data_IF_379472906326
#
_entry.id   IF_379472906326
#
_cell.length_a   1.000
_cell.length_b   1.000
_cell.length_c   1.000
_cell.angle_alpha   90.00
_cell.angle_beta   90.00
_cell.angle_gamma   90.00
#
_symmetry.space_group_name_H-M   'P 1'
#
loop_
_entity.id
_entity.type
_entity.pdbx_description
1 polymer ?
#
# COMPACT_ATOMS: atom_id res chain seq x y z
N UNK A 1 -2.02 -21.39 -19.92
CA UNK A 1 -2.34 -20.03 -20.56
C UNK A 1 -3.56 -19.34 -19.39
N UNK A 2 -4.04 -19.14 -19.15
CA UNK A 2 -4.99 -18.26 -18.20
C UNK A 2 -6.39 -18.16 -19.42
N UNK A 3 -7.63 -18.82 -19.46
CA UNK A 3 -8.86 -19.10 -20.67
C UNK A 3 -9.62 -17.64 -20.05
N UNK A 4 -9.53 -16.72 -19.02
CA UNK A 4 -10.61 -16.05 -18.99
C UNK A 4 -9.68 -14.36 -18.18
N UNK A 5 -10.78 -13.52 -18.20
CA UNK A 5 -10.31 -12.47 -18.23
C UNK A 5 -9.38 -12.30 -16.79
N UNK A 6 -8.28 -11.56 -16.30
CA UNK A 6 -7.77 -11.50 -15.26
C UNK A 6 -6.92 -9.95 -14.98
N UNK A 7 -6.75 -10.04 -14.01
CA UNK A 7 -5.65 -8.75 -13.88
C UNK A 7 -4.27 -8.90 -12.97
N UNK A 8 -3.73 -7.99 -13.35
CA UNK A 8 -1.68 -7.96 -12.83
C UNK A 8 -1.78 -7.34 -12.02
N UNK A 9 -1.27 -7.59 -10.97
CA UNK A 9 -0.58 -6.78 -9.70
C UNK A 9 0.62 -6.73 -9.27
N UNK A 10 0.93 -6.00 -8.28
CA UNK A 10 1.69 -5.90 -7.34
C UNK A 10 1.74 -6.57 -6.22
N UNK A 11 2.08 -7.75 -5.68
CA UNK A 11 2.50 -8.38 -4.31
C UNK A 11 2.20 -7.16 -3.20
N UNK A 12 1.18 -7.23 -2.07
CA UNK A 12 1.59 -6.45 -1.52
C UNK A 12 2.43 -6.73 -0.28
N UNK A 13 3.50 -6.01 0.35
CA UNK A 13 4.13 -6.47 1.61
C UNK A 13 3.83 -6.18 2.47
N UNK A 14 4.04 -7.50 3.17
CA UNK A 14 3.76 -7.89 5.08
C UNK A 14 4.76 -6.99 6.04
N UNK A 15 5.57 -7.16 5.77
CA UNK A 15 7.04 -6.97 6.28
C UNK A 15 7.18 -5.45 5.97
N UNK A 16 7.70 -4.62 6.78
CA UNK A 16 8.29 -3.39 6.27
C UNK A 16 9.91 -3.17 6.63
N UNK A 17 10.35 -4.43 7.59
CA UNK A 17 11.73 -4.33 7.57
C UNK A 17 13.12 -4.75 6.86
N UNK A 18 12.39 -5.20 5.86
CA UNK A 18 13.12 -6.04 4.65
C UNK A 18 13.21 -4.99 3.48
N UNK A 19 14.39 -5.17 2.81
CA UNK A 19 14.68 -4.53 2.03
C UNK A 19 13.57 -4.70 0.98
N UNK A 20 13.22 -3.73 0.07
CA UNK A 20 12.12 -3.53 -0.90
C UNK A 20 12.37 -4.56 -1.88
N UNK A 21 11.41 -5.27 -2.43
CA UNK A 21 11.40 -6.47 -3.67
C UNK A 21 9.67 -5.91 -4.62
N UNK A 22 9.54 -6.20 -5.61
CA UNK A 22 8.63 -6.38 -6.43
C UNK A 22 8.13 -7.65 -6.99
N UNK A 23 7.25 -8.36 -6.36
CA UNK A 23 6.64 -9.76 -7.10
C UNK A 23 5.18 -8.93 -7.98
N UNK A 24 5.23 -9.28 -9.59
CA UNK A 24 3.59 -9.48 -10.19
C UNK A 24 3.51 -10.93 -9.98
N UNK A 25 1.89 -10.64 -9.40
CA UNK A 25 0.48 -11.66 -9.53
C UNK A 25 -0.03 -11.49 -10.06
N UNK A 26 -0.80 -12.29 -10.90
CA UNK A 26 -1.66 -12.41 -11.80
C UNK A 26 -3.12 -13.09 -10.87
N UNK A 27 -4.57 -12.35 -10.73
CA UNK A 27 -5.64 -12.17 -9.62
C UNK A 27 -6.70 -12.53 -10.92
N UNK A 28 -7.38 -13.34 -10.39
CA UNK A 28 -9.12 -13.60 -10.56
C UNK A 28 -9.75 -12.25 -10.41
N UNK A 29 -10.73 -12.01 -11.67
CA UNK A 29 -11.41 -10.64 -11.38
C UNK A 29 -12.43 -10.29 -10.06
N UNK A 30 -13.06 -11.28 -9.87
CA UNK A 30 -13.70 -11.48 -8.75
C UNK A 30 -13.09 -11.13 -7.45
N UNK A 31 -11.79 -11.20 -7.39
CA UNK A 31 -11.18 -11.19 -6.53
C UNK A 31 -11.01 -9.75 -6.26
N UNK A 32 -10.54 -8.65 -7.23
CA UNK A 32 -10.44 -7.70 -7.17
C UNK A 32 -11.99 -6.46 -7.52
N UNK A 33 -12.97 -6.95 -8.70
CA UNK A 33 -13.64 -6.24 -8.88
C UNK A 33 -14.88 -5.82 -7.97
N UNK A 34 -14.52 -4.62 -7.95
CA UNK A 34 -15.64 -3.77 -6.59
C UNK A 34 -15.36 -3.84 -5.35
N UNK A 35 -14.24 -4.50 -5.50
CA UNK A 35 -13.66 -3.99 -4.12
C UNK A 35 -12.21 -2.87 -3.97
N UNK A 36 -12.64 -2.21 -2.72
CA UNK A 36 -11.53 -1.46 -2.49
C UNK A 36 -10.35 -1.56 -1.10
N UNK A 37 -9.33 -0.79 -1.78
CA UNK A 37 -8.27 -1.11 -0.58
C UNK A 37 -8.93 -0.08 0.27
N UNK A 38 -8.81 -1.03 2.07
CA UNK A 38 -9.16 0.35 2.94
C UNK A 38 -7.22 0.29 3.77
N UNK A 39 -7.28 1.35 4.13
CA UNK A 39 -5.86 1.80 4.86
C UNK A 39 -6.24 1.36 6.33
N UNK A 40 -4.95 0.50 6.21
CA UNK A 40 -5.14 -0.56 7.42
C UNK A 40 -4.77 0.69 8.38
N UNK A 41 -5.57 0.46 9.65
CA UNK A 41 -4.95 1.07 11.01
C UNK A 41 -3.93 1.35 11.64
N UNK A 42 -2.84 0.06 10.99
CA UNK A 42 -1.55 0.66 11.76
C UNK A 42 -1.12 1.52 11.13
N UNK A 43 -0.95 2.13 10.18
CA UNK A 43 -0.84 3.46 9.35
C UNK A 43 -1.40 4.81 9.58
N UNK A 44 -2.10 4.88 10.56
CA UNK A 44 -2.53 6.56 11.03
C UNK A 44 -2.66 6.22 12.65
N UNK A 45 -2.17 7.50 13.21
CA UNK A 45 -2.81 7.58 14.94
C UNK A 45 -3.82 8.28 14.87
N UNK A 46 -5.02 7.66 15.04
CA UNK A 46 -6.13 8.27 15.34
C UNK A 46 -6.53 9.50 16.65
N UNK A 47 -5.34 9.86 17.27
CA UNK A 47 -5.19 10.83 18.41
C UNK A 47 -4.25 11.92 17.98
N UNK A 48 -2.94 11.64 17.33
CA UNK A 48 -2.10 12.65 16.52
C UNK A 48 -2.58 12.98 15.27
N UNK A 49 -3.71 12.51 14.77
CA UNK A 49 -4.13 12.96 13.35
C UNK A 49 -2.90 12.60 12.50
N UNK A 50 -2.09 12.26 12.53
CA UNK A 50 -0.90 11.83 12.03
C UNK A 50 -0.57 10.35 11.53
N UNK A 51 0.70 10.19 10.71
CA UNK A 51 0.74 8.45 10.02
C UNK A 51 1.54 8.17 11.00
N UNK A 52 2.09 6.59 10.95
CA UNK A 52 2.74 5.56 11.72
C UNK A 52 3.84 5.72 10.89
N UNK A 53 4.98 5.15 11.45
CA UNK A 53 6.26 4.81 11.18
C UNK A 53 6.00 3.81 10.03
N UNK A 54 5.18 3.10 10.13
CA UNK A 54 4.73 1.64 9.24
C UNK A 54 3.83 2.22 7.98
N UNK A 55 3.57 3.35 8.24
CA UNK A 55 3.28 4.42 6.55
C UNK A 55 4.00 4.72 6.09
N UNK A 56 4.85 5.15 6.75
CA UNK A 56 6.08 6.10 6.64
C UNK A 56 7.40 5.00 5.42
N UNK A 57 7.68 3.80 5.85
CA UNK A 57 7.98 2.62 5.74
C UNK A 57 7.37 1.99 4.66
N UNK A 58 6.06 1.92 4.19
CA UNK A 58 5.12 1.34 3.15
C UNK A 58 5.75 2.29 2.28
N UNK A 59 5.67 3.58 2.13
CA UNK A 59 5.54 4.78 1.08
C UNK A 59 6.98 5.00 0.41
N UNK A 60 8.05 4.93 1.50
CA UNK A 60 8.95 5.65 1.28
C UNK A 60 9.93 4.55 0.28
N UNK A 61 9.94 3.56 -0.32
CA UNK A 61 10.34 2.78 -1.20
C UNK A 61 9.22 2.88 -2.28
N UNK A 62 8.34 3.51 -2.59
CA UNK A 62 7.16 3.78 -3.40
C UNK A 62 7.51 5.37 -4.17
N UNK A 63 7.82 5.97 -3.56
CA UNK A 63 7.70 7.64 -3.65
C UNK A 63 9.23 8.34 -3.45
N UNK A 64 10.14 7.54 -2.93
CA UNK A 64 11.13 7.96 -2.32
C UNK A 64 11.19 8.58 -1.16
N UNK A 65 12.47 9.79 -1.05
CA UNK A 65 12.36 10.59 0.07
C UNK A 65 11.41 11.83 0.10
N UNK A 66 10.88 12.19 -0.95
CA UNK A 66 10.32 12.83 -0.87
C UNK A 66 8.83 13.23 -0.18
N UNK A 67 8.83 13.25 0.62
CA UNK A 67 7.26 13.52 1.60
C UNK A 67 7.18 14.64 1.18
N UNK A 68 5.74 15.11 1.45
CA UNK A 68 5.13 16.20 1.33
C UNK A 68 5.04 17.16 2.59
N UNK A 69 5.62 17.84 3.47
CA UNK A 69 5.70 18.68 4.46
C UNK A 69 4.64 19.50 4.28
N UNK A 70 3.07 18.77 4.90
CA UNK A 70 1.82 19.06 4.81
C UNK A 70 2.10 19.41 6.61
N UNK A 71 1.70 21.19 6.38
CA UNK A 71 1.24 21.79 7.54
C UNK A 71 -0.20 21.12 7.77
N UNK A 72 -0.63 20.48 8.47
CA UNK A 72 -1.49 19.82 8.97
C UNK A 72 -2.93 21.38 9.32
N UNK A 73 -3.98 21.16 8.98
CA UNK A 73 -3.96 22.79 8.73
C UNK A 73 -5.81 21.88 9.75
N UNK A 74 -5.44 21.85 11.28
CA UNK A 74 -6.06 22.17 12.49
C UNK A 74 -5.67 23.33 13.13
#
# INVERSE_FOLDING_TARGET
>A
MYRGSFSIGIEERKNFSQKYKVKFIVNKLTNIAGKTKIMPTKFYNLKKFDVTNNFINYCKPLIGKKFPQTTSII
#
